data_IF_292943716756
#
_entry.id   IF_292943716756
#
_cell.length_a   1.000
_cell.length_b   1.000
_cell.length_c   1.000
_cell.angle_alpha   90.00
_cell.angle_beta   90.00
_cell.angle_gamma   90.00
#
_symmetry.space_group_name_H-M   'P 1'
#
loop_
_entity.id
_entity.type
_entity.pdbx_description
1 polymer ?
#
# COMPACT_ATOMS: atom_id res chain seq x y z
N UNK A 1 -15.87 -8.20 -2.96
CA UNK A 1 -14.96 -9.19 -3.64
C UNK A 1 -15.30 -10.32 -3.65
N UNK A 2 -14.88 -10.57 -5.33
CA UNK A 2 -15.22 -11.34 -5.98
C UNK A 2 -14.87 -13.28 -4.77
N UNK A 3 -15.46 -14.11 -4.48
CA UNK A 3 -15.08 -14.94 -3.82
C UNK A 3 -14.44 -16.67 -3.92
N UNK A 4 -14.05 -16.03 -5.49
CA UNK A 4 -13.18 -16.80 -5.97
C UNK A 4 -11.65 -16.42 -6.66
N UNK A 5 -11.26 -15.11 -6.39
CA UNK A 5 -10.36 -14.25 -7.12
C UNK A 5 -9.00 -14.04 -5.89
N UNK A 6 -8.05 -14.68 -6.50
CA UNK A 6 -6.57 -15.15 -5.30
C UNK A 6 -5.92 -13.31 -5.89
N UNK A 7 -6.02 -12.85 -6.70
CA UNK A 7 -6.08 -11.33 -6.01
C UNK A 7 -6.52 -10.64 -5.52
N UNK A 8 -8.06 -10.66 -5.10
CA UNK A 8 -8.31 -10.40 -4.04
C UNK A 8 -8.12 -10.59 -2.85
N UNK A 9 -7.97 -11.71 -2.74
CA UNK A 9 -7.66 -12.72 -1.53
C UNK A 9 -6.76 -11.88 -0.74
N UNK A 10 -5.48 -11.99 -1.87
CA UNK A 10 -3.64 -11.25 -1.89
C UNK A 10 -3.95 -10.53 -1.25
N UNK A 11 -4.66 -9.67 -1.76
CA UNK A 11 -4.62 -8.10 -1.31
C UNK A 11 -5.31 -7.79 0.30
N UNK A 12 -6.39 -8.36 0.32
CA UNK A 12 -7.77 -8.23 1.60
C UNK A 12 -6.79 -9.15 2.61
N UNK A 13 -5.44 -9.59 2.90
CA UNK A 13 -5.14 -10.02 4.20
C UNK A 13 -5.10 -11.35 4.01
N UNK A 14 -5.69 -12.42 3.08
CA UNK A 14 -6.33 -14.15 2.90
C UNK A 14 -5.16 -14.80 2.47
N UNK A 15 -3.58 -14.11 2.21
CA UNK A 15 -2.24 -15.04 2.32
C UNK A 15 -1.50 -14.25 1.09
N UNK A 16 -0.48 -13.74 0.88
CA UNK A 16 -0.21 -13.26 -0.38
C UNK A 16 0.19 -13.90 -1.35
N UNK A 17 0.13 -14.09 -2.28
CA UNK A 17 0.57 -14.69 -3.54
C UNK A 17 2.14 -14.67 -3.89
N UNK A 18 2.75 -13.21 -4.05
CA UNK A 18 4.02 -13.18 -4.22
C UNK A 18 4.94 -13.66 -2.42
N UNK A 19 5.86 -14.08 -2.47
CA UNK A 19 6.56 -14.27 -1.50
C UNK A 19 6.97 -13.13 -0.79
N UNK A 20 7.71 -12.44 -1.73
CA UNK A 20 8.43 -10.87 -1.11
C UNK A 20 6.61 -9.91 -0.74
N UNK A 21 7.57 -8.68 0.00
CA UNK A 21 6.63 -7.03 -0.17
C UNK A 21 6.43 -7.12 -1.45
N UNK A 22 5.07 -5.93 -1.26
CA UNK A 22 5.32 -5.25 -2.52
C UNK A 22 6.40 -4.17 -2.88
N UNK A 23 6.66 -4.08 -4.23
CA UNK A 23 7.53 -3.06 -4.86
C UNK A 23 6.95 -1.97 -4.54
N UNK A 24 5.69 -1.57 -4.86
CA UNK A 24 5.37 -0.50 -4.16
C UNK A 24 3.70 -0.09 -4.57
N UNK A 25 3.06 0.84 -3.41
CA UNK A 25 1.64 0.35 -2.64
C UNK A 25 1.48 2.06 -2.97
N UNK A 26 0.90 1.76 -4.63
CA UNK A 26 -0.05 3.23 -4.66
C UNK A 26 -1.64 3.34 -4.21
N UNK A 27 -2.00 4.43 -4.95
CA UNK A 27 -3.35 4.61 -4.44
C UNK A 27 -4.49 3.36 -5.00
N UNK A 28 -4.29 2.96 -6.05
CA UNK A 28 -5.47 1.80 -6.79
C UNK A 28 -4.43 0.67 -7.18
N UNK A 29 -3.14 1.25 -7.45
CA UNK A 29 -2.14 0.14 -7.75
C UNK A 29 -1.48 -0.59 -6.88
N UNK A 30 -1.13 -1.54 -6.71
CA UNK A 30 0.06 -2.46 -6.27
C UNK A 30 1.14 -2.82 -7.01
N UNK A 31 2.64 -2.80 -6.70
CA UNK A 31 3.57 -2.70 -7.75
C UNK A 31 3.91 -4.51 -6.93
N UNK A 32 3.73 -5.60 -7.68
CA UNK A 32 4.20 -6.71 -6.58
C UNK A 32 5.04 -7.52 -7.54
N UNK A 33 5.72 -8.75 -7.12
CA UNK A 33 6.49 -9.56 -8.10
C UNK A 33 5.25 -10.39 -8.85
N UNK A 34 5.45 -11.28 -10.07
CA UNK A 34 4.59 -11.98 -10.35
C UNK A 34 5.46 -13.65 -9.59
N UNK A 35 4.20 -14.15 -9.07
CA UNK A 35 4.11 -15.27 -8.52
C UNK A 35 3.33 -16.49 -8.40
N UNK A 36 3.57 -17.55 -8.84
CA UNK A 36 4.99 -18.17 -9.27
C UNK A 36 5.57 -17.75 -10.90
N UNK A 37 6.72 -17.37 -10.63
CA UNK A 37 7.22 -17.53 -11.80
C UNK A 37 9.26 -17.61 -11.96
N UNK A 38 9.41 -18.06 -13.39
CA UNK A 38 11.08 -18.95 -13.73
C UNK A 38 12.10 -17.23 -13.65
N UNK A 39 11.10 -15.87 -13.63
CA UNK A 39 11.87 -14.77 -13.79
C UNK A 39 12.03 -13.74 -12.72
N UNK A 40 13.18 -13.51 -12.20
CA UNK A 40 12.87 -13.10 -10.84
C UNK A 40 12.74 -11.77 -10.78
N UNK A 41 12.98 -11.05 -11.87
CA UNK A 41 12.33 -9.14 -12.14
C UNK A 41 10.87 -9.43 -13.00
N UNK A 42 10.43 -10.49 -13.01
CA UNK A 42 8.67 -10.07 -13.41
C UNK A 42 7.89 -9.58 -13.02
N UNK A 43 7.47 -8.51 -12.46
CA UNK A 43 6.43 -7.62 -11.88
C UNK A 43 4.98 -7.35 -12.76
N UNK A 44 4.03 -7.41 -11.21
CA UNK A 44 2.76 -7.02 -11.84
C UNK A 44 2.45 -5.79 -11.14
N UNK A 45 1.52 -4.66 -12.17
CA UNK A 45 0.73 -3.81 -11.05
C UNK A 45 -0.52 -4.43 -11.53
N UNK A 46 -1.25 -4.51 -10.16
CA UNK A 46 -2.67 -5.23 -9.71
C UNK A 46 -3.28 -4.25 -9.33
N UNK A 47 -4.48 -3.98 -9.93
CA UNK A 47 -5.51 -3.30 -9.47
C UNK A 47 -6.32 -3.37 -8.02
N UNK A 48 -6.35 -2.48 -7.05
CA UNK A 48 -6.94 -2.92 -5.51
C UNK A 48 -7.81 -3.44 -5.62
N UNK A 49 -8.80 -2.65 -6.26
CA UNK A 49 -10.55 -3.40 -6.38
C UNK A 49 -10.51 -4.38 -7.08
N UNK A 50 -11.54 -4.99 -7.26
CA UNK A 50 -11.46 -6.17 -8.22
C UNK A 50 -12.29 -5.37 -9.03
N UNK A 51 -11.78 -5.34 -10.38
CA UNK A 51 -12.41 -5.31 -11.83
C UNK A 51 -11.99 -6.33 -12.85
N UNK A 52 -12.84 -6.75 -13.51
CA UNK A 52 -12.49 -8.34 -14.76
C UNK A 52 -12.08 -7.56 -15.54
N UNK A 53 -12.16 -6.18 -16.08
CA UNK A 53 -11.94 -5.92 -17.22
C UNK A 53 -11.73 -3.99 -17.50
N UNK A 54 -10.51 -3.88 -18.47
CA UNK A 54 -10.22 -2.76 -18.85
C UNK A 54 -11.11 -1.53 -18.57
N UNK A 55 -11.96 -1.58 -19.17
CA UNK A 55 -13.44 -0.51 -19.65
C UNK A 55 -13.77 -0.19 -18.49
N UNK A 56 -13.75 -1.09 -17.26
CA UNK A 56 -14.09 -0.53 -15.70
C UNK A 56 -13.74 0.31 -14.74
N UNK A 57 -12.14 0.27 -15.64
CA UNK A 57 -11.45 1.47 -14.83
C UNK A 57 -12.38 2.90 -14.73
N UNK A 58 -11.53 3.62 -13.72
CA UNK A 58 -11.53 4.92 -13.48
C UNK A 58 -10.84 5.38 -14.51
N UNK A 59 -11.01 6.93 -14.38
CA UNK A 59 -10.18 7.72 -15.40
C UNK A 59 -8.74 8.13 -14.22
N UNK A 60 -8.94 8.26 -12.69
CA UNK A 60 -7.84 8.11 -12.15
C UNK A 60 -7.63 6.77 -11.62
N UNK A 61 -8.03 6.10 -12.30
CA UNK A 61 -7.22 4.63 -11.84
C UNK A 61 -5.71 4.36 -13.26
N UNK A 62 -6.30 4.41 -14.42
CA UNK A 62 -5.69 4.99 -15.76
C UNK A 62 -4.49 5.88 -15.64
N UNK A 63 -5.00 7.04 -14.79
CA UNK A 63 -3.88 8.10 -14.72
C UNK A 63 -2.43 7.41 -13.96
N UNK A 64 -2.78 7.36 -13.03
CA UNK A 64 -1.86 6.26 -11.91
C UNK A 64 -1.23 5.54 -12.44
N UNK A 65 -1.92 4.51 -12.74
CA UNK A 65 -1.68 3.23 -13.88
C UNK A 65 -0.28 4.10 -14.82
N UNK A 66 -0.54 4.85 -15.25
CA UNK A 66 0.53 5.41 -16.70
C UNK A 66 1.26 5.73 -15.79
N UNK A 67 1.44 6.89 -14.57
CA UNK A 67 2.42 7.19 -13.92
C UNK A 67 3.34 6.30 -13.18
N UNK A 68 2.92 4.97 -13.07
CA UNK A 68 3.52 4.05 -12.79
C UNK A 68 4.12 3.08 -12.74
N UNK A 69 4.14 2.88 -14.47
CA UNK A 69 4.68 2.35 -15.64
C UNK A 69 5.76 2.96 -16.12
N UNK A 70 6.83 4.39 -15.83
CA UNK A 70 7.29 4.67 -15.85
C UNK A 70 8.81 4.38 -15.32
N UNK A 71 8.34 4.58 -13.69
CA UNK A 71 9.65 4.67 -12.93
C UNK A 71 9.88 2.87 -12.96
N UNK A 72 8.59 2.46 -13.28
CA UNK A 72 8.59 0.91 -12.96
C UNK A 72 10.03 0.18 -14.14
N UNK A 73 9.38 0.63 -15.24
CA UNK A 73 10.32 0.09 -16.81
C UNK A 73 11.94 0.55 -16.30
N UNK A 74 12.17 1.79 -15.91
CA UNK A 74 13.46 2.54 -15.71
C UNK A 74 14.29 1.56 -14.57
N UNK A 75 13.80 1.25 -13.51
CA UNK A 75 13.97 0.51 -12.50
C UNK A 75 14.17 -0.91 -12.85
N UNK A 76 13.72 -1.22 -13.82
CA UNK A 76 14.16 -2.57 -14.23
C UNK A 76 15.07 -2.83 -15.10
N UNK A 77 15.12 -1.65 -16.16
CA UNK A 77 16.30 -1.18 -16.60
C UNK A 77 17.83 -1.42 -15.89
N UNK A 78 17.56 -0.48 -15.05
CA UNK A 78 18.55 -0.43 -13.78
C UNK A 78 19.06 -1.59 -12.76
N UNK A 79 18.21 -2.43 -13.02
CA UNK A 79 18.44 -3.38 -11.96
C UNK A 79 18.65 -4.88 -12.30
N UNK A 80 18.16 -4.96 -13.71
CA UNK A 80 18.53 -6.60 -14.44
C UNK A 80 18.93 -6.24 -15.86
N UNK A 81 19.58 -6.58 -16.53
CA UNK A 81 20.42 -6.71 -18.05
C UNK A 81 19.16 -7.34 -18.73
N UNK A 82 18.07 -5.82 -19.07
CA UNK A 82 17.50 -5.09 -19.42
C UNK A 82 17.40 -4.76 -20.81
N UNK A 83 17.58 -5.11 -22.24
CA UNK A 83 17.15 -4.76 -23.65
C UNK A 83 15.99 -3.88 -24.04
N UNK A 84 14.93 -4.54 -23.45
CA UNK A 84 13.56 -4.15 -23.58
C UNK A 84 12.50 -4.65 -22.70
N UNK A 85 11.48 -3.76 -22.00
CA UNK A 85 10.36 -4.00 -21.32
C UNK A 85 9.08 -4.68 -22.20
N UNK A 86 8.48 -5.52 -21.90
CA UNK A 86 6.96 -5.92 -22.48
C UNK A 86 5.73 -5.13 -21.37
N UNK A 87 4.85 -4.90 -21.54
CA UNK A 87 4.14 -4.23 -20.91
C UNK A 87 2.52 -4.75 -20.94
N UNK A 88 1.72 -5.48 -20.05
CA UNK A 88 0.53 -6.36 -21.24
C UNK A 88 -0.19 -6.23 -20.08
N UNK A 89 -1.60 -6.06 -20.33
CA UNK A 89 -2.71 -6.75 -19.71
C UNK A 89 -3.30 -7.76 -20.10
N UNK A 90 -3.38 -8.72 -19.58
CA UNK A 90 -3.69 -10.24 -19.69
C UNK A 90 -4.30 -10.88 -18.13
N UNK A 91 -5.79 -10.50 -18.12
CA UNK A 91 -6.12 -10.34 -16.75
C UNK A 91 -7.39 -12.04 -17.20
N UNK A 92 -7.35 -12.89 -17.79
CA UNK A 92 -8.04 -13.88 -17.99
C UNK A 92 -8.11 -15.73 -17.48
N UNK A 93 -6.77 -15.61 -16.59
CA UNK A 93 -6.28 -16.39 -15.81
C UNK A 93 -7.44 -17.29 -14.89
N UNK A 94 -7.28 -18.72 -15.09
CA UNK A 94 -7.82 -19.40 -13.78
C UNK A 94 -7.64 -18.83 -12.11
N UNK A 95 -8.80 -18.25 -11.89
CA UNK A 95 -8.99 -17.53 -10.26
C UNK A 95 -8.09 -16.04 -10.57
N UNK A 96 -7.61 -15.70 -11.59
CA UNK A 96 -7.20 -14.54 -11.87
C UNK A 96 -8.11 -13.36 -12.66
N UNK A 97 -9.45 -14.08 -12.37
CA UNK A 97 -9.79 -12.37 -13.72
C UNK A 97 -9.94 -11.37 -12.83
N UNK A 98 -9.06 -10.72 -12.31
CA UNK A 98 -9.05 -9.36 -11.81
C UNK A 98 -7.64 -9.17 -12.77
N UNK A 99 -8.16 -7.28 -12.61
CA UNK A 99 -7.26 -6.31 -13.87
C UNK A 99 -6.19 -6.61 -13.05
N UNK A 100 -4.81 -7.19 -13.75
CA UNK A 100 -3.48 -6.64 -13.06
C UNK A 100 -2.76 -6.67 -14.78
N UNK A 101 -1.59 -5.97 -14.77
CA UNK A 101 -1.00 -4.97 -15.73
C UNK A 101 1.03 -5.85 -15.43
N UNK A 102 0.98 -6.93 -16.45
CA UNK A 102 2.42 -7.10 -16.37
C UNK A 102 3.99 -6.39 -16.94
N UNK A 103 4.57 -6.13 -16.43
CA UNK A 103 5.91 -5.70 -16.78
C UNK A 103 7.01 -6.47 -16.60
N UNK A 104 7.66 -6.80 -17.89
CA UNK A 104 8.51 -7.90 -17.97
C UNK A 104 9.99 -7.31 -18.84
N UNK A 105 11.00 -7.53 -18.13
CA UNK A 105 12.49 -6.93 -18.34
C UNK A 105 12.57 -8.37 -19.31
N UNK A 106 13.22 -7.92 -20.80
CA UNK A 106 13.71 -8.94 -21.51
C UNK A 106 14.98 -8.66 -21.49
N UNK A 107 16.12 -9.58 -21.48
CA UNK A 107 17.43 -9.67 -21.52
C UNK A 107 17.92 -10.57 -22.43
N UNK A 108 19.22 -9.90 -22.67
CA UNK A 108 19.98 -10.32 -23.66
C UNK A 108 20.19 -12.02 -24.11
N UNK A 109 19.97 -12.59 -22.81
CA UNK A 109 20.41 -13.78 -22.50
C UNK A 109 19.12 -14.82 -22.41
N UNK A 110 17.97 -13.56 -22.62
CA UNK A 110 16.09 -14.59 -22.58
C UNK A 110 16.26 -15.75 -24.17
N UNK A 111 15.71 -17.09 -24.37
CA UNK A 111 15.59 -17.69 -25.18
C UNK A 111 14.78 -16.95 -26.06
N UNK A 112 15.28 -16.58 -27.53
CA UNK A 112 14.22 -16.36 -28.35
C UNK A 112 12.86 -16.73 -28.88
N UNK A 113 12.40 -18.00 -28.36
CA UNK A 113 11.04 -18.65 -28.48
C UNK A 113 10.52 -18.44 -27.08
N UNK A 114 10.89 -17.79 -26.08
CA UNK A 114 10.33 -17.29 -24.81
C UNK A 114 10.09 -15.51 -24.88
N UNK A 115 10.25 -15.34 -25.90
CA UNK A 115 10.28 -13.80 -26.09
C UNK A 115 8.86 -13.60 -26.42
N UNK A 116 8.40 -11.89 -26.82
CA UNK A 116 6.85 -11.90 -27.31
C UNK A 116 5.95 -12.17 -26.57
N UNK A 117 5.13 -12.79 -27.23
CA UNK A 117 3.53 -13.55 -26.51
C UNK A 117 4.71 -14.83 -25.92
N UNK A 118 5.18 -15.40 -26.34
CA UNK A 118 5.59 -17.10 -25.66
C UNK A 118 6.48 -16.68 -24.32
N UNK A 119 6.36 -15.21 -23.68
CA UNK A 119 6.93 -14.88 -22.46
C UNK A 119 6.12 -15.64 -21.53
N UNK A 120 4.96 -15.57 -21.53
CA UNK A 120 4.12 -16.34 -20.48
C UNK A 120 4.69 -17.68 -20.53
N UNK A 121 5.12 -18.31 -20.86
CA UNK A 121 6.14 -19.69 -21.18
C UNK A 121 6.47 -20.04 -19.61
N UNK A 122 7.06 -18.49 -18.67
CA UNK A 122 8.05 -18.59 -17.64
C UNK A 122 6.94 -18.23 -16.28
N UNK A 123 5.57 -18.32 -16.68
CA UNK A 123 4.82 -18.29 -15.63
C UNK A 123 4.54 -19.67 -15.73
N UNK A 124 5.12 -20.93 -15.83
CA UNK A 124 4.79 -22.34 -16.20
C UNK A 124 6.00 -23.06 -16.07
N UNK A 125 7.61 -22.45 -15.74
CA UNK A 125 8.20 -22.81 -15.34
C UNK A 125 8.49 -23.06 -13.81
N UNK A 126 9.74 -23.88 -13.70
CA UNK A 126 10.13 -23.71 -11.86
C UNK A 126 10.39 -22.02 -11.47
N UNK A 127 9.60 -22.31 -10.46
CA UNK A 127 9.91 -20.48 -9.73
C UNK A 127 10.87 -20.37 -9.46
N UNK A 128 11.47 -19.37 -9.28
CA UNK A 128 12.65 -18.70 -8.56
C UNK A 128 12.15 -18.81 -6.91
N UNK A 129 13.31 -19.70 -5.98
CA UNK A 129 13.08 -19.45 -4.75
C UNK A 129 12.78 -18.29 -4.23
N UNK A 130 11.93 -18.60 -3.04
CA UNK A 130 10.96 -17.39 -2.69
C UNK A 130 11.81 -16.39 -1.55
N UNK A 131 13.22 -17.01 -1.08
CA UNK A 131 14.21 -15.92 -0.22
C UNK A 131 15.06 -15.35 -1.98
N UNK A 132 15.04 -15.46 -3.23
CA UNK A 132 15.56 -14.94 -3.59
C UNK A 132 14.44 -13.53 -4.38
N UNK A 133 12.92 -14.30 -4.63
CA UNK A 133 12.23 -13.12 -4.77
C UNK A 133 12.14 -12.04 -3.52
N UNK A 134 11.96 -12.32 -2.23
CA UNK A 134 12.41 -11.69 -1.10
C UNK A 134 13.04 -10.83 -1.28
N UNK A 135 14.56 -10.96 -1.34
CA UNK A 135 16.03 -10.32 -1.80
C UNK A 135 15.40 -9.12 -2.39
N UNK A 136 15.01 -9.91 -4.08
CA UNK A 136 15.00 -8.99 -5.36
C UNK A 136 13.27 -7.72 -4.85
N UNK A 137 12.64 -7.89 -4.24
CA UNK A 137 11.52 -7.13 -3.89
C UNK A 137 12.00 -6.57 -2.84
N UNK A 138 13.10 -6.28 -2.34
CA UNK A 138 13.51 -5.35 -1.32
C UNK A 138 14.27 -4.15 -2.33
N UNK A 139 15.11 -5.16 -2.75
CA UNK A 139 16.13 -3.77 -3.82
C UNK A 139 15.25 -3.02 -4.82
N UNK A 140 14.28 -3.70 -5.03
CA UNK A 140 13.11 -2.93 -6.11
C UNK A 140 12.53 -1.68 -5.12
N UNK A 141 12.22 -2.27 -4.09
CA UNK A 141 11.33 -1.13 -3.56
C UNK A 141 12.53 0.11 -2.78
N UNK A 142 13.78 -0.40 -2.70
CA UNK A 142 14.95 0.96 -2.33
C UNK A 142 15.02 1.70 -3.91
N UNK A 143 15.17 1.14 -4.72
CA UNK A 143 15.28 1.79 -6.05
C UNK A 143 14.39 2.67 -6.78
N UNK A 144 12.34 1.81 -6.51
CA UNK A 144 11.67 2.36 -6.85
C UNK A 144 11.10 3.50 -6.05
N UNK A 145 11.31 3.69 -4.70
CA UNK A 145 11.36 4.79 -3.69
C UNK A 145 12.46 6.12 -4.34
N UNK A 146 13.74 5.86 -4.88
CA UNK A 146 14.04 7.37 -5.58
C UNK A 146 13.91 7.61 -6.83
N UNK A 147 13.05 7.07 -7.46
CA UNK A 147 12.29 7.24 -8.41
C UNK A 147 10.97 8.04 -8.70
N UNK A 148 10.36 7.31 -7.81
CA UNK A 148 8.81 7.38 -7.45
C UNK A 148 8.48 8.94 -7.41
N UNK A 149 8.66 10.16 -7.14
CA UNK A 149 8.81 11.26 -7.30
C UNK A 149 7.92 11.33 -6.29
N UNK A 150 6.87 12.60 -6.53
CA UNK A 150 5.41 13.00 -5.96
C UNK A 150 4.19 11.46 -6.39
N UNK A 151 4.24 10.78 -6.91
CA UNK A 151 3.12 9.37 -6.77
C UNK A 151 2.36 9.62 -5.57
N UNK A 152 1.21 9.63 -5.95
CA UNK A 152 0.39 9.23 -4.27
C UNK A 152 0.52 7.65 -3.93
N UNK A 153 1.44 8.00 -2.67
CA UNK A 153 1.05 6.46 -1.56
C UNK A 153 -0.23 6.58 -1.04
N UNK A 154 -0.88 5.30 -0.84
CA UNK A 154 -1.86 5.24 -0.18
C UNK A 154 -0.32 4.67 1.40
N UNK A 155 -0.70 5.31 2.62
CA UNK A 155 0.03 4.86 3.51
C UNK A 155 -1.26 3.69 3.80
N UNK A 156 -0.41 2.38 3.67
CA UNK A 156 -2.08 1.38 4.37
C UNK A 156 -2.43 1.11 5.60
N UNK A 157 -1.70 2.06 6.46
CA UNK A 157 -2.20 2.58 7.66
C UNK A 157 -1.91 3.88 8.88
N UNK A 158 -3.38 5.00 8.90
CA UNK A 158 -2.73 5.98 9.43
C UNK A 158 -3.07 5.41 11.14
N UNK A 159 -2.51 6.86 11.58
CA UNK A 159 -3.17 6.82 12.99
C UNK A 159 -4.06 7.90 13.03
N UNK A 160 -4.57 7.60 14.31
CA UNK A 160 -5.85 8.56 15.35
C UNK A 160 -5.41 7.95 16.79
N UNK A 161 -5.15 9.48 17.12
CA UNK A 161 -4.88 9.56 19.49
C UNK A 161 -5.97 9.94 19.52
N UNK A 162 -6.72 8.90 20.97
CA UNK A 162 -8.14 9.28 21.51
C UNK A 162 -7.69 8.95 23.09
N UNK A 163 -8.27 9.40 23.76
CA UNK A 163 -8.48 9.60 25.00
C UNK A 163 -8.69 8.25 25.38
N UNK A 164 -8.27 7.13 26.15
CA UNK A 164 -9.26 5.86 27.00
C UNK A 164 -10.53 6.46 27.02
N UNK A 165 -10.90 7.17 27.72
CA UNK A 165 -12.46 7.37 28.54
C UNK A 165 -13.17 7.80 26.98
N UNK A 166 -13.17 8.66 25.95
CA UNK A 166 -13.79 9.03 24.85
C UNK A 166 -13.59 7.83 23.78
N UNK A 167 -12.68 6.98 23.95
CA UNK A 167 -12.69 5.68 22.70
C UNK A 167 -13.65 4.31 23.19
N UNK A 168 -13.91 4.24 24.79
CA UNK A 168 -14.63 3.30 25.46
C UNK A 168 -16.24 3.97 25.56
N UNK A 169 -16.36 5.16 25.53
CA UNK A 169 -17.32 6.32 25.54
C UNK A 169 -18.57 5.82 24.76
N UNK A 170 -17.92 5.87 22.92
CA UNK A 170 -18.08 6.40 21.93
C UNK A 170 -19.26 5.60 21.56
N UNK A 171 -20.15 4.57 21.83
CA UNK A 171 -21.30 4.08 21.98
C UNK A 171 -21.64 3.73 20.31
N UNK A 172 -21.07 3.35 19.75
CA UNK A 172 -20.88 3.20 17.98
C UNK A 172 -19.88 3.53 17.83
N UNK A 173 -20.04 3.41 15.65
CA UNK A 173 -18.59 4.40 15.17
C UNK A 173 -18.42 5.63 15.99
N UNK A 174 -16.98 5.37 16.07
CA UNK A 174 -15.88 6.81 16.62
C UNK A 174 -16.38 7.78 15.75
N UNK A 175 -16.75 8.96 16.78
CA UNK A 175 -16.43 10.49 16.45
C UNK A 175 -16.02 10.99 17.91
N UNK A 176 -14.66 12.15 17.60
CA UNK A 176 -14.32 12.91 18.44
C UNK A 176 -14.96 14.22 18.95
N UNK A 177 -15.11 14.15 20.33
CA UNK A 177 -16.27 15.79 20.27
C UNK A 177 -15.77 16.82 19.65
N UNK A 178 -14.65 17.17 19.48
CA UNK A 178 -13.92 18.01 18.31
C UNK A 178 -14.25 17.80 17.18
N UNK A 179 -14.77 17.34 16.63
CA UNK A 179 -15.47 16.86 14.99
C UNK A 179 -16.16 18.16 14.75
N UNK A 180 -16.61 18.43 15.79
CA UNK A 180 -17.96 19.69 15.80
C UNK A 180 -17.39 21.03 15.17
N UNK A 181 -16.06 21.08 16.08
CA UNK A 181 -15.65 22.33 16.04
C UNK A 181 -14.54 22.34 14.50
N UNK A 182 -13.66 21.04 14.70
CA UNK A 182 -12.98 21.28 13.23
C UNK A 182 -13.38 20.60 12.09
N UNK A 183 -14.33 19.78 11.86
CA UNK A 183 -15.44 19.03 10.54
C UNK A 183 -14.59 18.17 9.86
N UNK A 184 -13.74 17.18 11.17
CA UNK A 184 -12.97 15.91 10.43
C UNK A 184 -12.14 15.41 11.91
N UNK A 185 -11.87 14.32 11.32
CA UNK A 185 -11.23 13.44 12.50
C UNK A 185 -9.48 13.75 12.25
N UNK A 186 -8.67 14.25 13.04
CA UNK A 186 -7.57 14.01 12.69
C UNK A 186 -6.89 12.85 12.89
N UNK A 187 -5.69 12.61 11.71
CA UNK A 187 -4.89 11.34 11.63
C UNK A 187 -3.76 11.56 11.39
N UNK A 188 -2.50 10.96 11.42
CA UNK A 188 -1.89 11.02 10.92
C UNK A 188 -0.89 9.46 10.47
N UNK A 189 0.21 10.11 9.87
CA UNK A 189 1.42 9.02 9.45
C UNK A 189 2.49 8.42 10.90
N UNK A 190 2.50 7.37 10.81
CA UNK A 190 3.90 6.65 11.60
C UNK A 190 4.85 7.62 11.75
N UNK A 191 5.42 8.57 10.87
CA UNK A 191 6.13 9.55 10.50
C UNK A 191 5.62 10.50 11.48
N UNK A 192 4.37 11.01 11.59
CA UNK A 192 4.13 12.07 11.94
C UNK A 192 3.31 11.82 13.43
N UNK A 193 2.89 10.59 13.76
CA UNK A 193 2.23 10.50 14.89
C UNK A 193 2.90 10.63 16.06
N UNK A 194 4.10 10.36 16.52
CA UNK A 194 5.09 10.78 17.77
C UNK A 194 4.91 12.17 18.06
N UNK A 195 5.63 12.84 16.71
CA UNK A 195 5.60 14.68 16.76
C UNK A 195 3.85 15.20 17.02
N UNK A 196 3.05 14.39 16.41
CA UNK A 196 1.87 15.18 17.37
C UNK A 196 1.37 14.82 18.29
N UNK A 197 2.03 13.47 18.96
CA UNK A 197 1.87 13.10 20.91
C UNK A 197 2.15 13.95 21.48
N UNK A 198 3.79 14.27 21.22
CA UNK A 198 4.74 15.15 22.22
C UNK A 198 4.22 16.77 22.15
N UNK A 199 3.38 17.29 21.09
CA UNK A 199 2.95 18.59 20.80
C UNK A 199 1.93 18.85 21.70
N UNK A 200 0.94 18.05 21.61
CA UNK A 200 -0.55 17.94 21.89
C UNK A 200 -0.74 17.13 23.15
N UNK A 201 -0.12 16.49 23.62
CA UNK A 201 -0.47 15.36 24.79
C UNK A 201 0.71 15.61 25.57
N UNK A 202 1.99 16.18 26.17
CA UNK A 202 2.84 15.68 26.60
C UNK A 202 2.88 15.08 28.19
N UNK A 203 3.42 14.37 28.38
CA UNK A 203 3.01 13.52 30.14
C UNK A 203 1.94 12.71 29.81
N UNK A 204 0.99 12.55 29.12
CA UNK A 204 -0.65 11.95 29.30
C UNK A 204 -0.67 10.10 29.33
N UNK A 205 -0.83 9.66 29.65
CA UNK A 205 -0.73 8.13 29.70
C UNK A 205 -1.59 7.89 29.71
N UNK A 206 -3.08 8.19 29.59
CA UNK A 206 -4.42 7.84 28.97
C UNK A 206 -4.70 7.81 28.22
N UNK A 207 -3.98 7.79 26.75
CA UNK A 207 -4.10 7.80 25.65
C UNK A 207 -4.03 6.25 24.49
N UNK A 208 -5.13 6.53 23.83
CA UNK A 208 -4.59 4.56 22.17
C UNK A 208 -4.09 5.28 21.41
N UNK A 209 -3.87 4.89 20.88
CA UNK A 209 -3.18 5.13 19.24
C UNK A 209 -3.96 4.03 18.41
N UNK A 210 -5.41 4.26 17.20
CA UNK A 210 -5.84 3.64 17.04
C UNK A 210 -5.19 3.47 15.00
N UNK A 211 -4.89 2.43 15.14
CA UNK A 211 -4.26 1.90 13.78
C UNK A 211 -5.40 2.06 12.66
N UNK A 212 -5.70 2.56 11.80
CA UNK A 212 -6.88 2.66 11.19
C UNK A 212 -6.34 1.98 9.92
N UNK A 213 -6.89 1.35 8.71
CA UNK A 213 -6.96 1.15 7.30
C UNK A 213 -7.43 2.17 6.53
N UNK A 214 -6.92 3.01 5.50
CA UNK A 214 -6.88 4.19 5.38
C UNK A 214 -7.87 3.50 3.69
N UNK A 215 -7.19 2.35 3.67
CA UNK A 215 -8.07 1.73 2.14
C UNK A 215 -9.81 1.76 2.50
N UNK A 216 -9.94 1.46 3.90
CA UNK A 216 -11.64 1.09 4.27
C UNK A 216 -12.16 2.22 4.00
N UNK A 217 -11.49 3.77 4.57
CA UNK A 217 -11.98 5.11 4.41
C UNK A 217 -11.89 5.78 2.65
N UNK A 218 -11.66 5.11 1.78
CA UNK A 218 -12.01 5.69 1.11
C UNK A 218 -12.02 7.14 0.57
N UNK A 219 -12.82 8.11 -0.08
CA UNK A 219 -12.66 9.43 -0.54
C UNK A 219 -13.00 10.18 0.86
N UNK A 220 -12.91 9.33 1.88
CA UNK A 220 -13.39 10.26 3.34
C UNK A 220 -12.31 10.73 3.92
N UNK A 221 -10.87 9.89 3.87
CA UNK A 221 -9.59 10.40 4.07
C UNK A 221 -9.13 10.98 2.84
N UNK A 222 -9.20 12.21 3.07
CA UNK A 222 -8.65 13.86 2.63
C UNK A 222 -6.62 14.15 3.52
N UNK A 223 -5.79 14.35 2.16
CA UNK A 223 -4.01 14.92 2.71
C UNK A 223 -4.85 15.90 2.62
N UNK A 224 -4.47 16.89 3.34
CA UNK A 224 -4.74 18.64 2.88
C UNK A 224 -3.22 18.81 4.20
N UNK A 225 -3.09 20.21 4.09
CA UNK A 225 -1.96 21.11 4.85
C UNK A 225 -3.10 22.05 5.55
N UNK A 226 -4.15 21.96 6.33
CA UNK A 226 -5.23 22.99 7.14
C UNK A 226 -4.54 24.01 7.63
N UNK A 227 -3.42 24.06 7.81
CA UNK A 227 -2.43 24.60 9.27
C UNK A 227 -1.43 25.49 8.09
N UNK A 228 -1.02 25.53 6.58
CA UNK A 228 -0.38 26.02 6.35
C UNK A 228 1.02 25.76 6.74
N UNK A 229 1.48 24.16 7.26
CA UNK A 229 2.96 24.16 8.10
C UNK A 229 3.45 23.05 7.15
N UNK A 230 3.67 23.42 5.97
CA UNK A 230 4.28 22.93 4.39
C UNK A 230 4.40 21.04 4.56
N UNK A 231 3.24 20.29 5.27
CA UNK A 231 3.14 19.16 5.54
C UNK A 231 1.61 18.59 5.38
N UNK A 232 1.39 17.61 4.63
CA UNK A 232 -0.02 17.79 4.73
C UNK A 232 -0.03 16.17 6.02
N UNK A 233 -1.25 16.17 6.26
CA UNK A 233 -1.80 15.56 7.56
C UNK A 233 -3.31 14.42 6.66
N UNK A 234 -3.46 13.45 6.90
CA UNK A 234 -4.50 12.87 6.23
C UNK A 234 -5.81 13.19 7.57
N UNK A 235 -6.94 13.61 7.58
CA UNK A 235 -8.17 13.88 8.23
C UNK A 235 -8.97 12.82 7.25
N UNK A 236 -9.94 12.56 8.40
CA UNK A 236 -11.54 11.39 7.96
C UNK A 236 -12.20 12.53 8.52
N UNK A 237 -12.84 12.60 7.28
CA UNK A 237 -14.19 13.68 6.93
C UNK A 237 -15.68 12.48 7.71
N UNK A 238 -16.33 12.56 8.50
CA UNK A 238 -17.47 11.48 9.22
C UNK A 238 -17.27 11.11 10.18
N UNK A 239 -17.60 10.04 10.47
CA UNK A 239 -17.46 8.84 11.67
C UNK A 239 -16.45 7.98 11.12
N UNK A 240 -15.53 7.60 12.39
CA UNK A 240 -14.68 6.97 12.61
C UNK A 240 -15.24 5.36 11.91
N UNK A 241 -15.79 4.08 10.60
CA UNK A 241 -16.52 2.94 10.80
C UNK A 241 -15.50 1.80 11.87
N UNK A 242 -16.04 0.75 12.66
CA UNK A 242 -15.41 -0.04 12.96
C UNK A 242 -14.75 -0.63 11.84
N UNK A 243 -14.83 -1.56 10.62
CA UNK A 243 -14.14 -2.17 9.88
C UNK A 243 -13.10 -1.33 9.64
N UNK A 244 -13.01 -0.42 9.64
CA UNK A 244 -11.20 0.30 9.47
C UNK A 244 -10.72 0.36 10.71
N UNK A 245 -10.77 0.25 11.82
CA UNK A 245 -9.88 -0.10 12.95
C UNK A 245 -9.03 -1.60 12.76
N UNK A 246 -8.22 -1.11 12.92
CA UNK A 246 -6.98 -2.54 12.91
C UNK A 246 -6.58 -3.38 14.41
N UNK A 247 -6.74 -2.20 15.02
CA UNK A 247 -5.89 -2.27 16.53
C UNK A 247 -5.85 -0.79 17.27
N UNK A 248 -5.84 -1.01 18.19
CA UNK A 248 -6.26 -0.31 19.30
C UNK A 248 -5.74 -0.48 20.28
N UNK A 249 -4.69 0.13 20.99
CA UNK A 249 -3.28 -0.45 21.87
C UNK A 249 -2.73 1.62 22.75
N UNK A 250 -2.57 0.73 23.86
CA UNK A 250 -1.83 2.01 24.79
C UNK A 250 -0.94 2.69 23.84
N UNK A 251 -0.97 3.96 24.12
CA UNK A 251 0.38 4.68 23.50
C UNK A 251 1.40 4.64 24.87
N UNK A 252 2.61 4.32 24.72
CA UNK A 252 3.76 4.71 25.56
C UNK A 252 4.37 5.72 25.97
N UNK A 253 4.09 6.17 27.46
CA UNK A 253 4.96 7.43 27.76
C UNK A 253 5.89 7.34 28.81
N UNK A 254 6.99 7.88 28.47
CA UNK A 254 8.22 7.88 28.79
C UNK A 254 8.34 8.52 30.55
N UNK A 255 9.12 8.27 31.56
CA UNK A 255 8.94 9.16 32.32
C UNK A 255 9.55 11.06 32.40
N UNK A 256 9.55 11.16 31.42
CA UNK A 256 10.29 12.53 30.32
C UNK A 256 9.17 12.86 29.59
N UNK A 257 8.29 12.34 29.93
CA UNK A 257 7.03 12.67 28.66
C UNK A 257 6.87 12.44 27.28
N UNK A 258 7.67 12.06 26.48
CA UNK A 258 8.14 11.75 25.64
C UNK A 258 7.29 10.29 25.37
N UNK A 259 6.86 10.61 23.69
CA UNK A 259 6.06 9.12 23.57
C UNK A 259 6.83 8.18 22.52
N UNK A 260 6.75 6.84 23.04
CA UNK A 260 7.19 5.60 22.19
C UNK A 260 6.31 5.05 21.03
N UNK A 261 6.74 4.71 20.05
CA UNK A 261 5.68 4.03 19.46
C UNK A 261 5.61 2.83 19.90
N UNK A 262 4.60 2.33 19.76
CA UNK A 262 3.79 0.66 20.59
C UNK A 262 4.39 -0.69 19.56
N UNK A 263 5.51 -1.22 20.42
CA UNK A 263 6.02 -2.40 19.51
C UNK A 263 5.00 -3.20 18.46
N UNK A 264 3.81 -3.74 19.37
CA UNK A 264 2.72 -4.67 18.46
C UNK A 264 2.03 -3.88 17.76
N UNK A 265 2.60 -2.68 16.94
CA UNK A 265 2.01 -1.99 15.53
C UNK A 265 2.73 -2.06 14.47
N UNK A 266 2.51 -2.54 13.62
CA UNK A 266 2.92 -2.85 12.67
C UNK A 266 2.77 -1.42 11.87
N UNK A 267 3.92 -0.78 11.58
CA UNK A 267 4.51 0.18 10.96
C UNK A 267 4.28 -0.35 9.70
N UNK A 268 3.33 0.04 8.71
CA UNK A 268 3.16 0.20 7.28
C UNK A 268 4.43 0.91 6.98
N UNK A 269 5.27 0.10 6.79
CA UNK A 269 6.70 0.75 6.31
C UNK A 269 6.41 1.41 5.02
N UNK A 270 6.68 2.63 4.27
CA UNK A 270 6.65 3.13 2.75
C UNK A 270 7.60 2.53 1.69
#
# INVERSE_FOLDING_TARGET
>A
MAEDCWSCRSLGGGGRISPGSPVFDGRYWVLEHAYPSGLAGWLVLVLKRHAAAAHELSSEEFEELGVLVEPTVRMLRDAFDTEKEYVLLLAEGEHFRHVHVHVIPVGSEMPEELRGAAVLGWLKMEPQPSRVIEEVCKDLSRRFALTAGDIPTRPGRVFHLVSVTDWEGRGGEYMPASFDSDGFIHCATASQVLRVADALFPGRDDLFIVTIDAAVLGERLVWEDCYELNERYPHLYGPLPAEAVVSVVPMPCDDDGSFRFPSDVAIATP
#
